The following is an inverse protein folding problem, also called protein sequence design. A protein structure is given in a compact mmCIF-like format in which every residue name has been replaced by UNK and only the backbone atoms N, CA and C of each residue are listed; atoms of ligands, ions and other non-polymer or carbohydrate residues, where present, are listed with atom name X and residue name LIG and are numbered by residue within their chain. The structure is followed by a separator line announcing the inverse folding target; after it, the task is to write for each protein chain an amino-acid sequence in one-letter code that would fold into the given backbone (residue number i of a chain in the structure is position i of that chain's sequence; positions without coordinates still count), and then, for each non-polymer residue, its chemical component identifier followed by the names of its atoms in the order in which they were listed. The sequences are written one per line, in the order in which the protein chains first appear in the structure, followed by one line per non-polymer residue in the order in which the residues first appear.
data_IF_914713163364
#
_entry.id   IF_914713163364
#
_cell.length_a   1.000
_cell.length_b   1.000
_cell.length_c   1.000
_cell.angle_alpha   90.00
_cell.angle_beta   90.00
_cell.angle_gamma   90.00
#
_symmetry.space_group_name_H-M   'P 1'
#
loop_
_entity.id
_entity.type
_entity.pdbx_description
1 polymer ?
#
# COMPACT_ATOMS: atom_id res chain seq x y z
N UNK A 1 6.71 -27.11 1.37
CA UNK A 1 6.73 -25.88 1.07
C UNK A 1 5.53 -25.52 0.08
N UNK A 2 4.97 -24.16 0.40
CA UNK A 2 4.04 -23.48 -0.10
C UNK A 2 5.26 -22.67 -1.20
N UNK A 3 5.65 -22.38 -2.44
CA UNK A 3 5.85 -21.81 -3.34
C UNK A 3 5.53 -20.39 -3.14
N UNK A 4 6.90 -19.89 -2.55
CA UNK A 4 6.71 -17.85 -2.21
C UNK A 4 6.28 -17.38 -3.56
N UNK A 5 5.10 -16.70 -3.48
CA UNK A 5 4.50 -15.86 -4.72
C UNK A 5 5.59 -15.20 -5.44
N UNK A 6 6.12 -15.25 -6.54
CA UNK A 6 6.70 -14.20 -7.27
C UNK A 6 6.51 -12.77 -6.93
N UNK A 7 7.07 -11.87 -6.87
CA UNK A 7 6.65 -10.65 -6.82
C UNK A 7 6.55 -10.05 -7.82
N UNK A 8 5.40 -9.25 -8.31
CA UNK A 8 4.93 -9.11 -9.61
C UNK A 8 5.60 -6.87 -10.18
N UNK A 9 5.62 -6.49 -9.34
CA UNK A 9 5.90 -4.96 -8.96
C UNK A 9 5.13 -4.07 -7.65
N UNK A 10 4.70 -3.51 -8.12
CA UNK A 10 4.06 -2.55 -7.06
C UNK A 10 2.55 -2.40 -7.58
N UNK A 11 1.76 -2.79 -6.35
CA UNK A 11 0.04 -3.01 -6.91
C UNK A 11 -0.34 -2.21 -5.80
N UNK A 12 -1.59 -1.73 -6.54
CA UNK A 12 -2.80 -0.98 -5.22
C UNK A 12 -4.29 -1.92 -5.66
N UNK A 13 -4.75 -1.52 -4.25
CA UNK A 13 -5.92 -2.03 -4.88
C UNK A 13 -7.51 -1.20 -4.41
N UNK A 14 -8.53 -1.43 -4.67
CA UNK A 14 -9.51 -0.95 -5.48
C UNK A 14 -10.17 0.18 -4.57
N UNK A 15 -10.17 0.06 -3.26
CA UNK A 15 -10.51 1.37 -2.43
C UNK A 15 -9.36 2.29 -1.65
N UNK A 16 -9.91 3.70 -2.53
CA UNK A 16 -9.60 4.72 -1.86
C UNK A 16 -10.55 5.90 -1.00
N UNK A 17 -10.58 5.86 0.27
CA UNK A 17 -11.04 6.65 1.16
C UNK A 17 -11.38 8.26 0.57
N UNK A 18 -12.45 8.73 0.11
CA UNK A 18 -12.67 10.61 0.26
C UNK A 18 -11.51 11.02 1.06
N UNK A 19 -11.20 10.31 2.53
CA UNK A 19 -10.49 11.41 3.17
C UNK A 19 -8.74 10.92 2.89
N UNK A 20 -8.59 10.17 2.07
CA UNK A 20 -7.47 9.08 1.76
C UNK A 20 -6.87 10.21 0.19
N UNK A 21 -7.21 10.36 -0.16
CA UNK A 21 -7.73 11.42 -1.57
C UNK A 21 -5.77 11.07 -1.59
N UNK A 22 -5.04 12.03 -1.06
CA UNK A 22 -3.59 12.60 -0.91
C UNK A 22 -2.90 11.53 -0.60
N UNK A 23 -3.60 10.65 -0.42
CA UNK A 23 -2.29 9.28 0.77
C UNK A 23 -1.53 9.09 -0.33
N UNK A 24 -0.31 8.28 -0.04
CA UNK A 24 0.30 6.91 -0.75
C UNK A 24 -0.86 6.09 -0.21
N UNK A 25 -1.25 5.29 -1.43
CA UNK A 25 -1.92 3.70 -1.23
C UNK A 25 -0.53 2.54 -0.79
N UNK A 26 -0.62 2.06 0.36
CA UNK A 26 0.71 0.66 0.23
C UNK A 26 -0.58 -0.52 0.12
N UNK A 27 -0.55 -1.34 -0.28
CA UNK A 27 -1.47 -2.55 0.10
C UNK A 27 -0.49 -3.54 0.86
N UNK A 28 -1.30 -3.92 1.91
CA UNK A 28 -0.86 -4.90 2.95
C UNK A 28 -1.84 -6.16 3.16
N UNK A 29 -2.98 -6.25 2.77
CA UNK A 29 -3.52 -6.93 2.69
C UNK A 29 -4.46 -7.21 0.87
N UNK A 30 -4.85 -8.42 0.16
CA UNK A 30 -5.94 -8.46 -0.97
C UNK A 30 -6.91 -8.56 -0.62
N UNK A 31 -7.69 -7.62 -1.03
CA UNK A 31 -9.88 -8.17 -0.82
C UNK A 31 -10.07 -7.99 0.49
N UNK A 32 -10.93 -8.81 0.66
CA UNK A 32 -11.71 -8.65 2.66
C UNK A 32 -11.96 -9.78 3.23
N UNK A 33 -11.55 -10.16 4.23
CA UNK A 33 -11.51 -11.29 4.97
C UNK A 33 -13.01 -11.50 5.14
N UNK A 34 -13.84 -10.84 5.40
CA UNK A 34 -15.64 -11.30 6.18
C UNK A 34 -15.79 -11.31 4.39
N UNK A 35 -16.04 -10.49 3.83
CA UNK A 35 -16.64 -10.37 1.96
C UNK A 35 -18.11 -11.22 2.55
N UNK A 36 -18.61 -10.66 3.32
CA UNK A 36 -20.67 -11.16 3.71
C UNK A 36 -21.40 -9.89 3.59
N UNK A 37 -20.70 -8.62 3.34
CA UNK A 37 -21.63 -7.45 3.34
C UNK A 37 -22.72 -7.48 2.30
N UNK A 38 -23.88 -6.99 2.64
CA UNK A 38 -25.01 -7.27 1.51
C UNK A 38 -24.95 -6.05 0.87
N UNK A 39 -24.62 -4.86 1.06
CA UNK A 39 -24.17 -3.71 0.24
C UNK A 39 -22.45 -3.48 -0.28
N UNK A 40 -21.78 -4.18 -0.21
CA UNK A 40 -20.13 -4.05 -0.86
C UNK A 40 -20.40 -5.26 -1.50
N UNK A 41 -20.41 -4.53 -3.38
CA UNK A 41 -19.85 -5.38 -4.30
C UNK A 41 -18.29 -5.61 -4.75
N UNK A 42 -17.76 -4.68 -4.04
CA UNK A 42 -16.40 -4.75 -4.67
C UNK A 42 -15.63 -6.26 -4.90
N UNK A 43 -15.01 -6.68 -3.67
CA UNK A 43 -14.66 -7.74 -3.34
C UNK A 43 -15.24 -9.02 -3.66
N UNK A 44 -16.61 -9.33 -4.00
CA UNK A 44 -17.56 -10.43 -4.39
C UNK A 44 -16.74 -11.55 -5.07
N UNK A 45 -16.89 -12.58 -4.50
CA UNK A 45 -16.35 -13.54 -5.63
C UNK A 45 -14.75 -13.55 -5.66
N UNK A 46 -13.97 -12.29 -4.62
CA UNK A 46 -12.79 -12.24 -4.94
C UNK A 46 -11.85 -12.86 -3.58
N UNK A 47 -10.78 -13.65 -3.39
CA UNK A 47 -10.05 -14.50 -2.39
C UNK A 47 -9.16 -13.53 -1.90
N UNK A 48 -9.42 -13.28 0.00
CA UNK A 48 -8.70 -13.00 0.75
C UNK A 48 -7.29 -13.65 0.88
N UNK A 49 -6.31 -12.75 0.37
CA UNK A 49 -4.75 -12.95 0.88
C UNK A 49 -4.05 -11.62 1.68
N UNK A 50 -3.07 -12.08 2.25
CA UNK A 50 -2.16 -11.29 2.70
C UNK A 50 -0.53 -11.47 1.95
N UNK A 51 -0.14 -9.99 2.16
CA UNK A 51 1.00 -10.07 1.16
C UNK A 51 1.93 -10.28 1.82
N UNK A 52 3.06 -10.95 1.22
CA UNK A 52 4.44 -11.36 1.94
C UNK A 52 4.90 -9.83 1.98
N UNK A 53 5.35 -9.61 3.30
CA UNK A 53 6.17 -8.49 4.39
C UNK A 53 7.50 -8.28 2.68
N UNK A 54 8.46 -8.66 2.50
CA UNK A 54 9.46 -8.34 1.28
C UNK A 54 8.73 -7.67 0.30
N UNK A 55 7.45 -8.41 -0.26
CA UNK A 55 6.59 -7.47 -1.21
C UNK A 55 6.40 -6.13 -0.97
N UNK A 56 5.67 -6.14 0.24
CA UNK A 56 5.19 -5.01 0.11
C UNK A 56 6.34 -3.75 0.92
N UNK A 57 7.65 -3.96 1.48
CA UNK A 57 8.54 -3.35 1.50
C UNK A 57 9.35 -3.00 -0.28
N UNK A 58 9.23 -3.53 -0.89
CA UNK A 58 9.65 -3.28 -2.36
C UNK A 58 9.03 -2.56 -2.78
N UNK A 59 7.62 -2.27 -2.65
CA UNK A 59 6.21 -1.36 -2.97
C UNK A 59 7.10 0.05 -2.37
N UNK A 60 7.43 -0.14 -0.87
CA UNK A 60 7.77 0.95 -0.48
C UNK A 60 8.76 1.75 -0.90
N UNK A 61 9.62 0.74 -1.47
CA UNK A 61 11.02 1.21 -2.47
C UNK A 61 11.13 1.29 -3.97
N UNK A 62 10.06 0.59 -4.26
CA UNK A 62 9.70 1.26 -5.71
C UNK A 62 9.21 2.81 -5.80
N UNK A 63 8.43 3.36 -4.72
CA UNK A 63 7.86 4.13 -4.66
C UNK A 63 8.51 5.38 -4.13
N UNK A 64 9.69 5.02 -3.48
CA UNK A 64 10.88 5.79 -2.76
C UNK A 64 11.87 6.12 -4.21
N UNK A 65 12.39 4.82 -5.01
CA UNK A 65 13.23 5.23 -6.30
C UNK A 65 11.88 6.33 -7.17
N UNK A 66 10.70 6.17 -7.24
CA UNK A 66 10.35 7.11 -8.08
C UNK A 66 10.07 8.32 -7.42
N UNK A 67 9.81 8.63 -6.52
CA UNK A 67 10.04 9.97 -5.78
C UNK A 67 11.51 10.68 -6.03
N UNK A 68 12.59 10.44 -5.80
CA UNK A 68 13.89 10.31 -6.12
C UNK A 68 13.77 10.97 -7.66
N UNK A 69 13.87 10.06 -8.14
CA UNK A 69 13.56 10.36 -9.78
C UNK A 69 13.00 11.74 -10.22
N UNK A 70 11.68 11.60 -9.51
CA UNK A 70 10.68 12.68 -9.92
C UNK A 70 10.69 13.84 -9.41
N UNK A 71 11.59 14.29 -8.55
CA UNK A 71 12.41 15.32 -7.16
C UNK A 71 13.76 16.06 -8.01
N UNK A 72 14.32 14.72 -8.54
CA UNK A 72 15.87 15.67 -9.72
C UNK A 72 15.42 15.62 -10.79
N UNK A 73 14.46 15.23 -12.10
CA UNK A 73 13.99 15.37 -13.19
C UNK A 73 13.11 15.41 -13.17
N UNK A 74 11.67 16.28 -13.00
CA UNK A 74 10.01 16.38 -12.82
C UNK A 74 9.73 16.45 -14.63
N UNK A 75 10.42 16.88 -15.18
CA UNK A 75 9.96 17.36 -16.73
C UNK A 75 10.07 16.20 -17.46
N UNK A 76 11.25 14.98 -17.15
CA UNK A 76 11.69 14.00 -17.83
C UNK A 76 9.95 13.16 -17.82
N UNK A 77 9.47 13.27 -19.30
CA UNK A 77 8.57 12.57 -19.72
C UNK A 77 9.06 10.81 -19.43
N UNK A 78 8.22 9.95 -18.72
CA UNK A 78 8.49 8.42 -18.45
C UNK A 78 9.38 7.98 -19.64
N UNK A 79 10.39 7.57 -18.98
CA UNK A 79 11.47 6.61 -19.65
C UNK A 79 10.25 5.29 -19.85
N UNK A 80 10.97 4.98 -21.17
CA UNK A 80 9.64 3.58 -21.30
C UNK A 80 9.79 2.43 -20.20
N UNK A 81 8.62 2.36 -19.69
CA UNK A 81 8.75 1.11 -18.20
C UNK A 81 8.55 0.08 -18.71
N UNK A 82 9.77 -0.39 -17.71
CA UNK A 82 9.60 -2.21 -17.50
C UNK A 82 8.69 -2.76 -17.59
N UNK A 83 7.92 -2.34 -16.81
CA UNK A 83 6.37 -2.91 -16.64
C UNK A 83 5.50 -1.88 -16.14
N UNK A 84 4.50 -2.70 -15.71
CA UNK A 84 2.82 -2.42 -14.91
C UNK A 84 3.08 -1.63 -13.46
N UNK A 85 3.84 -2.63 -12.89
CA UNK A 85 4.44 -2.35 -11.44
C UNK A 85 4.81 -0.79 -11.54
N UNK A 86 6.04 -0.97 -12.34
CA UNK A 86 6.87 0.34 -12.27
C UNK A 86 6.21 1.61 -12.46
N UNK A 87 5.11 1.65 -13.66
CA UNK A 87 4.47 2.53 -13.99
C UNK A 87 3.61 2.92 -12.81
N UNK A 88 2.95 2.02 -12.51
CA UNK A 88 2.07 2.68 -11.10
C UNK A 88 2.77 3.25 -9.82
N UNK A 89 4.24 3.02 -9.92
CA UNK A 89 4.49 3.25 -8.50
C UNK A 89 5.01 4.65 -8.83
N UNK A 90 5.32 5.21 -10.38
CA UNK A 90 5.52 6.29 -10.51
C UNK A 90 4.25 7.54 -10.71
N UNK A 91 3.15 6.81 -11.35
CA UNK A 91 2.32 7.09 -11.56
C UNK A 91 1.36 7.44 -9.91
N UNK A 92 1.87 6.54 -8.71
CA UNK A 92 1.41 7.09 -7.36
C UNK A 92 2.51 7.80 -6.70
N UNK A 93 3.86 7.95 -7.03
CA UNK A 93 4.82 8.95 -6.31
C UNK A 93 4.45 10.53 -6.67
N UNK A 94 4.14 10.42 -8.36
CA UNK A 94 3.68 11.80 -9.01
C UNK A 94 2.83 12.67 -8.35
N UNK A 95 1.49 11.49 -7.94
CA UNK A 95 0.58 12.32 -7.50
C UNK A 95 0.37 12.33 -6.11
N UNK A 96 1.21 11.78 -5.39
CA UNK A 96 1.86 12.02 -3.74
C UNK A 96 2.58 13.07 -3.72
N UNK A 97 3.37 13.26 -4.35
CA UNK A 97 4.77 14.33 -4.32
C UNK A 97 3.89 15.77 -4.29
N UNK A 98 2.44 15.92 -5.45
CA UNK A 98 1.66 17.03 -5.32
C UNK A 98 1.16 17.28 -4.29
N UNK A 99 0.73 16.40 -3.40
CA UNK A 99 -0.06 16.12 -2.12
C UNK A 99 0.99 16.34 -1.04
N UNK A 100 2.63 16.56 -1.11
CA UNK A 100 3.53 16.81 -0.40
C UNK A 100 3.73 15.49 0.66
N UNK A 101 3.58 14.55 0.14
CA UNK A 101 4.43 13.52 0.45
C UNK A 101 4.39 13.32 2.22
N UNK A 102 2.77 13.42 2.75
CA UNK A 102 2.58 13.50 4.39
C UNK A 102 1.58 11.95 4.24
N UNK A 103 1.31 12.04 3.88
CA UNK A 103 0.47 10.62 4.44
C UNK A 103 0.31 9.41 3.66
N UNK A 104 -0.14 8.34 3.99
CA UNK A 104 -0.10 6.68 3.94
C UNK A 104 -0.99 6.34 3.99
N UNK A 105 -2.44 5.54 3.50
CA UNK A 105 -3.14 4.79 3.68
C UNK A 105 -2.91 3.18 3.60
N UNK A 106 -2.87 2.64 4.55
CA UNK A 106 -2.75 0.89 4.13
C UNK A 106 -4.02 0.13 3.35
N UNK A 107 -3.56 -0.53 2.48
CA UNK A 107 -4.83 -1.22 1.64
C UNK A 107 -4.69 -2.42 2.04
N UNK A 108 -5.59 -3.59 2.07
CA UNK A 108 -6.60 -2.93 1.69
C UNK A 108 -8.01 -2.57 3.13
N UNK A 109 -9.05 -3.62 2.91
CA UNK A 109 -10.40 -3.81 3.38
C UNK A 109 -9.95 -3.76 5.39
N UNK A 110 -8.79 -4.22 5.65
CA UNK A 110 -8.31 -4.93 7.17
C UNK A 110 -6.83 -5.31 7.14
N UNK A 111 -6.13 -4.09 6.78
CA UNK A 111 -4.61 -4.43 6.45
C UNK A 111 -4.77 -4.70 7.98
N UNK A 112 -4.75 -4.42 9.34
CA UNK A 112 -4.35 -4.51 10.92
C UNK A 112 -4.55 -5.98 10.98
N UNK A 113 -5.09 -7.55 9.83
CA UNK A 113 -5.23 -8.29 10.35
C UNK A 113 -3.99 -9.52 10.36
N UNK A 114 -2.65 -8.52 9.68
CA UNK A 114 -1.41 -9.43 9.52
C UNK A 114 -0.39 -9.12 11.22
N UNK A 115 0.12 -10.63 11.24
CA UNK A 115 0.72 -9.97 12.44
C UNK A 115 1.17 -8.85 13.31
N UNK A 116 1.42 -8.88 13.85
CA UNK A 116 1.87 -6.90 14.40
C UNK A 116 3.35 -7.10 14.29
N UNK A 117 4.17 -7.99 14.14
CA UNK A 117 5.68 -7.66 13.82
C UNK A 117 6.01 -7.55 12.47
N UNK A 118 4.54 -7.99 11.81
CA UNK A 118 5.18 -7.67 10.00
C UNK A 118 4.79 -6.14 9.95
N UNK A 119 3.58 -5.44 10.46
CA UNK A 119 3.41 -4.38 10.22
C UNK A 119 4.12 -3.57 11.27
N UNK A 120 4.70 -3.86 12.13
CA UNK A 120 5.67 -3.47 12.62
C UNK A 120 7.39 -2.75 12.11
N UNK A 121 7.58 -3.95 10.99
CA UNK A 121 8.53 -3.96 9.84
C UNK A 121 8.00 -3.05 8.94
N UNK A 122 6.86 -3.14 8.67
CA UNK A 122 6.55 -2.49 7.45
C UNK A 122 6.56 -0.88 7.80
N UNK A 123 6.07 -0.19 9.19
CA UNK A 123 6.03 0.62 9.50
C UNK A 123 7.08 1.98 9.88
N UNK A 124 8.30 0.69 10.38
CA UNK A 124 9.33 0.96 10.44
C UNK A 124 10.29 1.56 9.18
N UNK A 125 10.17 0.49 8.02
CA UNK A 125 10.43 0.64 6.28
C UNK A 125 9.89 2.01 6.35
N UNK A 126 8.57 2.12 5.92
CA UNK A 126 8.59 3.26 5.70
C UNK A 126 8.71 4.61 6.02
N UNK A 127 8.79 4.62 7.58
CA UNK A 127 9.19 5.82 8.06
C UNK A 127 10.89 6.13 7.82
N UNK A 128 11.25 5.07 7.68
CA UNK A 128 12.77 5.03 7.42
C UNK A 128 12.99 5.71 5.75
N UNK A 129 11.98 5.23 4.88
CA UNK A 129 11.87 5.73 3.74
C UNK A 129 11.80 7.07 3.65
N UNK A 130 10.85 7.21 3.85
CA UNK A 130 9.53 8.54 4.34
C UNK A 130 9.60 9.40 5.10
N UNK A 131 10.97 10.16 6.23
CA UNK A 131 10.38 10.98 7.35
C UNK A 131 9.64 12.21 7.09
N UNK A 132 9.20 12.41 6.51
CA UNK A 132 7.84 13.48 6.13
C UNK A 132 6.86 12.92 6.14
N UNK A 133 6.46 11.36 6.42
CA UNK A 133 4.97 10.84 6.70
C UNK A 133 4.67 11.05 7.96
N UNK A 134 3.65 12.18 8.69
CA UNK A 134 3.30 12.57 9.65
C UNK A 134 1.79 11.56 9.72
N UNK A 135 1.50 11.00 8.96
CA UNK A 135 -0.33 9.90 9.12
C UNK A 135 -0.14 8.97 8.72
N UNK A 136 -0.15 7.98 9.06
CA UNK A 136 -0.64 6.59 8.59
C UNK A 136 -1.80 6.14 9.06
N UNK A 137 -2.91 5.89 7.88
CA UNK A 137 -3.91 5.32 8.50
C UNK A 137 -4.17 4.08 7.85
N UNK A 138 -5.35 3.24 8.03
CA UNK A 138 -6.15 2.06 7.85
C UNK A 138 -7.50 1.81 7.98
N UNK A 139 -8.27 0.99 7.11
CA UNK A 139 -9.59 0.65 7.40
C UNK A 139 -9.14 -1.18 8.60
N UNK A 140 -9.68 -0.79 9.10
CA UNK A 140 -9.52 -2.45 10.03
C UNK A 140 -11.26 -2.40 11.15
N UNK A 141 -11.44 -3.92 10.55
CA UNK A 141 -12.85 -4.70 11.20
C UNK A 141 -12.39 -4.06 13.28
N UNK A 142 -13.62 -4.05 14.14
CA UNK A 142 -13.51 -3.95 15.47
C UNK A 142 -13.35 -5.12 15.99
N UNK A 143 -13.83 -6.24 15.37
CA UNK A 143 -12.82 -7.45 16.06
C UNK A 143 -11.54 -7.77 16.03
N UNK A 144 -11.09 -7.07 14.76
CA UNK A 144 -9.58 -7.02 14.30
C UNK A 144 -8.87 -6.62 15.85
N UNK A 145 -9.08 -4.91 15.90
CA UNK A 145 -8.42 -3.97 16.52
C UNK A 145 -8.65 -4.70 17.81
N UNK A 146 -9.94 -4.91 18.13
CA UNK A 146 -10.35 -5.59 19.77
C UNK A 146 -9.03 -6.73 20.03
N UNK A 147 -8.45 -7.52 19.01
CA UNK A 147 -7.57 -8.75 19.55
C UNK A 147 -5.74 -8.03 19.66
N UNK A 148 -6.06 -6.60 18.93
CA UNK A 148 -4.70 -6.02 18.82
C UNK A 148 -4.52 -5.35 20.00
N UNK A 149 -5.54 -5.02 21.00
CA UNK A 149 -5.53 -4.28 22.29
C UNK A 149 -4.93 -5.25 23.36
N UNK A 150 -3.56 -5.67 23.63
CA UNK A 150 -2.76 -5.93 25.02
C UNK A 150 -1.56 -6.20 24.89
#
# INVERSE_FOLDING_TARGET
MAAEEPYRGFEQGPIRPPSERDSLLVRVTRNCPWNRCTFCGLYKGERFSRRPVAHVLRDIDAVRRAVDRLTVAPAVAASPMADEGEWLAEHAARTWLQAGCRSVFLQDSNSLIIPPGDLETILLHLRASFPSVARVTSYARSQTVARIAD
#
